data_IF_934639499434
#
_entry.id   IF_934639499434
#
_cell.length_a   1.000
_cell.length_b   1.000
_cell.length_c   1.000
_cell.angle_alpha   90.00
_cell.angle_beta   90.00
_cell.angle_gamma   90.00
#
_symmetry.space_group_name_H-M   'P 1'
#
loop_
_entity.id
_entity.type
_entity.pdbx_description
1 polymer ?
#
# COMPACT_ATOMS: atom_id res chain seq x y z
N UNK A 1 53.51 56.33 -24.52
CA UNK A 1 52.08 56.47 -23.99
C UNK A 1 52.06 54.61 -23.64
N UNK A 2 52.45 54.15 -22.02
CA UNK A 2 51.10 54.65 -20.78
C UNK A 2 50.07 54.38 -20.82
N UNK A 3 49.51 53.54 -20.44
CA UNK A 3 49.28 52.88 -19.26
C UNK A 3 48.29 51.57 -18.99
N UNK A 4 48.49 50.38 -18.44
CA UNK A 4 47.64 49.22 -17.50
C UNK A 4 47.16 50.17 -16.47
N UNK A 5 46.00 48.82 -16.21
CA UNK A 5 45.51 49.30 -14.71
C UNK A 5 43.92 50.02 -14.46
N UNK A 6 42.49 49.49 -14.23
CA UNK A 6 42.86 48.72 -13.07
C UNK A 6 42.07 47.18 -13.17
N UNK A 7 42.80 46.44 -12.48
CA UNK A 7 41.91 45.16 -11.87
C UNK A 7 41.27 45.45 -10.49
N UNK A 8 40.18 45.06 -10.47
CA UNK A 8 38.97 44.40 -9.72
C UNK A 8 37.52 44.28 -10.60
N UNK A 9 36.87 43.38 -10.06
CA UNK A 9 36.51 42.34 -9.40
C UNK A 9 36.14 40.94 -9.67
N UNK A 10 36.68 39.73 -9.81
CA UNK A 10 36.24 38.42 -9.68
C UNK A 10 34.63 38.66 -9.10
N UNK A 11 34.28 37.37 -9.25
CA UNK A 11 33.23 36.32 -8.72
C UNK A 11 31.35 36.79 -8.69
N UNK A 12 30.85 36.07 -8.94
CA UNK A 12 29.76 35.49 -8.44
C UNK A 12 28.98 34.90 -9.57
N UNK A 13 28.77 34.08 -10.32
CA UNK A 13 27.64 32.83 -10.04
C UNK A 13 26.68 32.82 -10.67
N UNK A 14 26.62 31.79 -11.54
CA UNK A 14 25.89 30.72 -12.12
C UNK A 14 24.27 31.52 -12.19
N UNK A 15 23.47 32.23 -13.04
CA UNK A 15 22.22 32.36 -13.19
C UNK A 15 21.53 31.32 -12.96
N UNK A 16 21.14 30.36 -12.28
CA UNK A 16 20.44 29.40 -12.30
C UNK A 16 18.83 29.25 -13.48
N UNK A 17 19.10 28.59 -14.21
CA UNK A 17 17.90 28.09 -15.18
C UNK A 17 16.35 28.11 -14.10
N UNK A 18 15.89 29.06 -13.76
CA UNK A 18 14.05 29.13 -13.27
C UNK A 18 13.60 28.80 -14.49
N UNK A 19 13.56 27.40 -14.23
CA UNK A 19 12.42 26.59 -15.08
C UNK A 19 10.97 27.39 -13.97
N UNK A 20 10.82 28.18 -15.33
CA UNK A 20 9.16 28.63 -14.99
C UNK A 20 8.21 27.10 -14.73
N UNK A 21 8.05 26.69 -13.52
CA UNK A 21 6.86 25.93 -13.51
C UNK A 21 5.83 26.49 -13.85
N UNK A 22 4.90 25.90 -14.69
CA UNK A 22 3.53 26.35 -15.15
C UNK A 22 2.90 26.06 -14.22
N UNK A 23 2.05 27.02 -13.26
CA UNK A 23 1.42 27.29 -12.15
C UNK A 23 0.13 26.26 -13.36
N UNK A 24 -0.09 25.20 -12.67
CA UNK A 24 -1.15 24.59 -13.41
C UNK A 24 -2.65 24.79 -12.15
N UNK A 25 -3.43 26.18 -11.97
CA UNK A 25 -4.07 26.07 -10.76
C UNK A 25 -5.04 24.72 -10.77
N UNK A 26 -4.76 24.16 -9.78
CA UNK A 26 -6.27 22.81 -9.75
C UNK A 26 -5.06 21.61 -9.63
N UNK A 27 -3.61 21.42 -9.47
CA UNK A 27 -3.01 20.09 -8.79
C UNK A 27 -3.25 19.94 -7.55
N UNK A 28 -4.76 19.78 -6.95
CA UNK A 28 -4.73 18.68 -6.16
C UNK A 28 -3.51 17.86 -5.84
N UNK A 29 -2.49 18.28 -4.99
CA UNK A 29 -1.90 16.87 -4.50
C UNK A 29 -2.77 15.86 -3.61
N UNK A 30 -2.98 14.41 -4.64
CA UNK A 30 -3.88 13.82 -4.03
C UNK A 30 -3.14 13.15 -2.51
N UNK A 31 -3.52 13.03 -1.43
CA UNK A 31 -3.25 12.30 -0.56
C UNK A 31 -2.20 10.81 -0.76
N UNK A 32 -1.22 10.63 -0.21
CA UNK A 32 -0.45 9.51 -0.43
C UNK A 32 -0.52 7.98 0.08
N UNK A 33 -0.68 6.98 -0.09
CA UNK A 33 -0.50 6.45 1.18
C UNK A 33 0.85 6.37 2.03
N UNK A 34 0.47 6.16 3.73
CA UNK A 34 1.54 6.91 4.70
C UNK A 34 2.45 5.50 4.25
N UNK A 35 4.23 6.32 4.73
CA UNK A 35 4.86 5.55 4.44
C UNK A 35 5.18 4.25 5.10
N UNK A 36 4.81 4.26 6.67
CA UNK A 36 4.70 3.07 7.38
C UNK A 36 3.57 1.69 7.17
N UNK A 37 2.87 2.19 6.11
CA UNK A 37 1.89 1.50 5.53
C UNK A 37 2.35 0.86 4.34
N UNK A 38 3.15 1.35 3.31
CA UNK A 38 3.85 1.47 2.12
C UNK A 38 4.72 0.31 2.67
N UNK A 39 6.00 0.44 3.73
CA UNK A 39 7.22 -0.54 3.82
C UNK A 39 5.93 -2.16 4.63
N UNK A 40 5.11 -1.76 5.18
CA UNK A 40 4.23 -3.04 5.62
C UNK A 40 3.80 -3.72 3.82
N UNK A 41 2.93 -3.20 3.26
CA UNK A 41 2.73 -3.78 2.11
C UNK A 41 4.34 -4.04 1.37
N UNK A 42 5.36 -3.81 1.21
CA UNK A 42 6.64 -4.48 0.99
C UNK A 42 7.13 -5.80 1.81
N UNK A 43 6.42 -5.71 2.65
CA UNK A 43 6.85 -6.65 3.62
C UNK A 43 5.92 -8.05 3.82
N UNK A 44 4.63 -7.61 3.39
CA UNK A 44 3.29 -8.57 3.06
C UNK A 44 3.40 -9.43 1.72
N UNK A 45 4.23 -8.38 0.73
CA UNK A 45 4.74 -9.08 -0.61
C UNK A 45 5.41 -10.27 -0.28
N UNK A 46 6.35 -9.76 0.37
CA UNK A 46 7.39 -11.59 0.75
C UNK A 46 6.68 -12.20 1.40
N UNK A 47 5.86 -11.82 2.67
CA UNK A 47 5.08 -13.23 3.06
C UNK A 47 4.84 -14.13 2.42
N UNK A 48 4.04 -13.38 1.30
CA UNK A 48 2.84 -13.83 0.35
C UNK A 48 3.23 -14.71 -0.49
N UNK A 49 4.62 -14.23 -1.17
CA UNK A 49 5.18 -14.81 -2.22
C UNK A 49 4.76 -14.07 -3.80
N UNK A 50 4.40 -12.44 -3.18
CA UNK A 50 3.59 -12.00 -4.22
C UNK A 50 4.71 -11.05 -4.80
N UNK A 51 5.38 -10.99 -5.86
CA UNK A 51 6.16 -10.53 -6.97
C UNK A 51 5.81 -9.67 -8.13
N UNK A 52 4.61 -9.69 -7.83
CA UNK A 52 4.36 -8.38 -9.25
C UNK A 52 3.43 -7.26 -8.66
N UNK A 53 3.85 -6.68 -7.66
CA UNK A 53 3.20 -5.20 -6.95
C UNK A 53 4.69 -4.42 -7.05
N UNK A 54 4.16 -3.17 -7.86
CA UNK A 54 4.98 -2.13 -8.45
C UNK A 54 4.98 -0.85 -7.21
N UNK A 55 6.02 -1.15 -6.73
CA UNK A 55 6.40 -0.36 -5.89
C UNK A 55 7.34 1.21 -6.58
N UNK A 56 7.32 1.17 -7.24
CA UNK A 56 7.43 2.51 -8.02
C UNK A 56 6.72 3.77 -7.93
N UNK A 57 4.87 2.97 -8.31
CA UNK A 57 3.42 3.99 -8.22
C UNK A 57 3.42 3.94 -6.85
N UNK A 58 2.68 4.90 -6.49
CA UNK A 58 1.88 5.08 -4.83
C UNK A 58 0.13 3.78 -5.31
N UNK A 59 0.83 3.16 -4.58
CA UNK A 59 -0.41 1.95 -3.93
C UNK A 59 -1.75 2.25 -4.23
N UNK A 60 -2.03 3.87 -3.70
CA UNK A 60 -3.13 4.83 -3.44
C UNK A 60 -3.48 5.64 -4.33
N UNK A 61 -3.03 5.69 -5.53
CA UNK A 61 -2.65 6.80 -6.68
C UNK A 61 -3.57 6.46 -7.40
N UNK A 62 -3.91 5.08 -7.67
CA UNK A 62 -5.12 5.11 -8.76
C UNK A 62 -4.46 4.39 -9.77
N UNK A 63 -3.55 4.57 -10.00
CA UNK A 63 -2.46 3.97 -11.07
C UNK A 63 -2.52 2.26 -11.13
N UNK A 64 -1.92 1.58 -12.44
CA UNK A 64 -2.29 0.58 -12.74
C UNK A 64 -1.11 -0.34 -11.82
N UNK A 65 -1.36 -1.67 -11.39
CA UNK A 65 -0.29 -2.17 -10.59
C UNK A 65 -0.67 -2.96 -9.14
N UNK A 66 -1.68 -1.79 -8.52
CA UNK A 66 -2.06 -2.59 -7.19
C UNK A 66 -3.76 -2.57 -7.11
N UNK A 67 -4.24 -2.31 -8.88
CA UNK A 67 -5.71 -2.88 -9.10
C UNK A 67 -5.51 -3.56 -9.81
N UNK A 68 -6.12 -4.65 -10.98
CA UNK A 68 -6.78 -4.70 -12.01
C UNK A 68 -7.52 -4.00 -12.07
N UNK A 69 -8.07 -3.02 -12.99
CA UNK A 69 -9.04 -2.52 -13.53
C UNK A 69 -10.06 -3.86 -14.27
N UNK A 70 -11.72 -3.23 -13.80
CA UNK A 70 -12.86 -4.33 -14.26
C UNK A 70 -11.91 -6.39 -14.29
N UNK A 71 -11.59 -6.42 -12.44
CA UNK A 71 -11.39 -7.96 -12.89
C UNK A 71 -12.54 -9.01 -13.00
N UNK A 72 -12.06 -9.89 -13.69
CA UNK A 72 -13.01 -11.36 -13.72
C UNK A 72 -13.27 -11.67 -12.45
N UNK A 73 -14.67 -11.60 -12.30
CA UNK A 73 -15.22 -11.99 -11.11
C UNK A 73 -14.26 -13.37 -10.61
N UNK A 74 -13.82 -13.58 -9.16
CA UNK A 74 -13.13 -15.15 -8.83
C UNK A 74 -11.45 -14.55 -8.79
N UNK A 75 -11.19 -13.44 -10.07
CA UNK A 75 -9.84 -13.15 -10.05
C UNK A 75 -9.36 -11.70 -9.72
N UNK A 76 -9.61 -10.88 -8.63
CA UNK A 76 -9.82 -9.51 -8.09
C UNK A 76 -8.36 -9.79 -7.62
N UNK A 77 -7.50 -8.76 -7.95
CA UNK A 77 -6.57 -8.34 -7.63
C UNK A 77 -6.62 -6.78 -7.23
N UNK A 78 -6.76 -6.58 -6.00
CA UNK A 78 -6.51 -4.88 -5.81
C UNK A 78 -6.41 -4.34 -4.42
N UNK A 79 -5.84 -3.60 -4.21
CA UNK A 79 -5.55 -2.80 -3.12
C UNK A 79 -6.41 -1.81 -2.67
N UNK A 80 -7.25 -1.49 -1.88
CA UNK A 80 -8.12 -0.19 -1.92
C UNK A 80 -7.56 0.33 -0.75
N UNK A 81 -7.62 1.78 -1.05
CA UNK A 81 -7.46 2.82 0.12
C UNK A 81 -8.88 3.80 0.64
N UNK A 82 -8.28 4.22 1.44
CA UNK A 82 -9.52 5.53 1.69
C UNK A 82 -8.48 6.36 2.12
N UNK A 83 -8.43 7.70 1.86
CA UNK A 83 -8.11 8.95 1.27
C UNK A 83 -8.46 10.25 2.10
N UNK A 84 -10.14 9.79 2.29
CA UNK A 84 -11.14 10.74 3.43
C UNK A 84 -11.27 10.61 4.75
N UNK A 85 -10.20 10.47 5.24
CA UNK A 85 -10.16 10.51 7.08
C UNK A 85 -10.00 12.08 7.46
N UNK A 86 -10.92 12.44 8.15
CA UNK A 86 -11.32 13.74 8.70
C UNK A 86 -9.79 13.67 9.62
N UNK A 87 -8.67 15.10 9.69
CA UNK A 87 -7.99 15.27 9.85
C UNK A 87 -6.66 14.44 9.53
N UNK A 88 -6.31 13.60 8.49
CA UNK A 88 -5.55 12.64 8.49
C UNK A 88 -5.60 13.43 6.51
N UNK A 89 -4.15 13.71 6.39
CA UNK A 89 -3.74 14.45 4.61
C UNK A 89 -2.83 12.47 4.42
N UNK A 90 -3.38 11.40 4.79
CA UNK A 90 -2.50 10.56 4.11
C UNK A 90 -3.77 9.61 3.98
N UNK A 91 -3.59 8.26 3.24
CA UNK A 91 -4.32 7.63 2.25
C UNK A 91 -4.01 6.05 3.89
N UNK A 92 -4.85 5.53 3.47
CA UNK A 92 -4.75 4.08 4.38
C UNK A 92 -5.39 3.02 3.87
N UNK A 93 -4.90 1.94 3.98
CA UNK A 93 -5.18 0.81 3.42
C UNK A 93 -6.24 0.08 4.05
N UNK A 94 -7.40 -0.12 3.55
CA UNK A 94 -8.99 -0.47 3.47
C UNK A 94 -8.92 -1.91 3.37
N UNK A 95 -8.33 -2.46 2.29
CA UNK A 95 -8.92 -4.25 1.84
C UNK A 95 -7.60 -3.85 1.01
N UNK A 96 -7.35 -5.36 1.20
CA UNK A 96 -7.31 -6.21 0.20
C UNK A 96 -7.46 -7.69 -0.40
N UNK A 97 -7.44 -7.67 -1.78
CA UNK A 97 -8.41 -8.55 -2.22
C UNK A 97 -7.42 -9.50 -3.07
N UNK A 98 -6.29 -10.29 -3.34
CA UNK A 98 -6.07 -11.21 -4.15
C UNK A 98 -6.88 -12.41 -4.24
N UNK A 99 -7.35 -12.56 -5.30
CA UNK A 99 -8.18 -14.05 -5.46
C UNK A 99 -7.71 -14.76 -6.88
N UNK A 100 -7.37 -15.87 -6.70
CA UNK A 100 -6.45 -16.67 -7.55
C UNK A 100 -5.39 -16.02 -8.53
N UNK A 101 -4.25 -15.83 -7.30
CA UNK A 101 -3.31 -15.36 -7.40
C UNK A 101 -2.05 -16.52 -7.40
N UNK A 102 -2.34 -17.93 -7.46
CA UNK A 102 -1.17 -18.76 -7.24
C UNK A 102 -0.50 -18.13 -6.16
N UNK A 103 -0.63 -17.54 -5.60
CA UNK A 103 -0.02 -17.05 -4.04
C UNK A 103 0.73 -18.58 -3.03
N UNK A 104 1.83 -18.39 -3.05
CA UNK A 104 2.64 -19.89 -2.35
C UNK A 104 3.20 -19.73 -0.86
N UNK A 105 3.36 -18.81 -0.14
CA UNK A 105 3.54 -18.07 0.85
C UNK A 105 2.53 -18.62 1.89
N UNK A 106 2.97 -17.71 3.07
CA UNK A 106 2.45 -17.96 4.47
C UNK A 106 1.17 -16.17 4.86
N UNK A 107 0.33 -16.85 5.64
CA UNK A 107 -0.69 -15.33 6.01
C UNK A 107 0.85 -14.87 6.55
N UNK A 108 0.26 -13.05 6.37
CA UNK A 108 1.23 -12.47 6.91
C UNK A 108 0.79 -12.01 8.57
N UNK A 109 1.78 -12.44 9.74
CA UNK A 109 1.08 -11.70 11.36
C UNK A 109 1.17 -10.57 10.96
N UNK A 110 1.44 -9.38 10.55
CA UNK A 110 1.78 -7.81 10.38
C UNK A 110 0.98 -7.01 10.08
N UNK A 111 -0.30 -7.71 9.41
CA UNK A 111 -1.38 -7.64 9.10
C UNK A 111 -2.18 -5.68 10.00
N UNK A 112 -2.05 -6.12 11.25
CA UNK A 112 -2.35 -4.75 12.14
C UNK A 112 -1.54 -3.46 12.00
N UNK A 113 -0.54 -3.31 11.35
CA UNK A 113 0.28 -2.31 10.56
C UNK A 113 -0.85 -1.65 9.80
N UNK A 114 -1.74 -2.19 9.64
CA UNK A 114 -2.87 -1.06 8.31
C UNK A 114 -4.41 -0.87 9.61
N UNK A 115 -3.88 0.45 10.43
CA UNK A 115 -4.65 0.81 11.51
C UNK A 115 -5.89 0.48 10.92
N UNK A 116 -7.42 0.71 9.26
CA UNK A 116 -8.02 0.74 9.07
C UNK A 116 -8.25 -0.43 8.13
N UNK A 117 -7.46 -1.29 7.95
CA UNK A 117 -7.92 -2.35 7.32
C UNK A 117 -9.33 -3.36 7.99
N UNK A 118 -10.06 -3.64 7.33
CA UNK A 118 -11.12 -4.06 7.46
C UNK A 118 -11.74 -5.45 6.28
N UNK A 119 -11.09 -5.20 5.42
CA UNK A 119 -11.31 -6.70 4.48
C UNK A 119 -9.83 -7.25 4.10
N UNK A 120 -9.89 -8.73 4.01
CA UNK A 120 -8.82 -9.48 3.71
C UNK A 120 -9.34 -10.66 2.69
N UNK A 121 -9.53 -10.33 1.41
CA UNK A 121 -9.87 -11.96 0.95
C UNK A 121 -8.54 -12.13 -0.15
N UNK A 122 -8.21 -13.49 0.32
CA UNK A 122 -7.09 -13.76 0.03
C UNK A 122 -7.91 -15.52 -0.70
N UNK A 123 -8.91 -15.55 -1.18
CA UNK A 123 -9.72 -16.48 -1.49
C UNK A 123 -8.46 -17.56 -2.73
N UNK A 124 -8.30 -18.77 -2.94
CA UNK A 124 -7.59 -20.02 -4.06
C UNK A 124 -6.69 -19.50 -4.15
N UNK A 125 -5.70 -19.46 -3.44
CA UNK A 125 -4.32 -19.27 -3.36
C UNK A 125 -3.76 -20.74 -2.92
N UNK A 126 -2.38 -20.12 -3.20
CA UNK A 126 -1.54 -21.96 -2.53
C UNK A 126 -1.04 -21.56 -0.94
N UNK A 127 -1.70 -20.72 -0.42
CA UNK A 127 -0.85 -20.37 1.28
C UNK A 127 -1.37 -21.39 2.11
N UNK A 128 -0.31 -21.45 2.66
CA UNK A 128 0.34 -22.93 3.87
C UNK A 128 0.06 -21.80 5.20
N UNK A 129 0.74 -22.94 6.02
CA UNK A 129 0.96 -22.25 7.77
C UNK A 129 -0.64 -22.39 8.50
N UNK A 130 -0.46 -21.65 9.36
CA UNK A 130 -1.60 -21.50 10.34
C UNK A 130 -2.14 -19.74 10.41
N UNK A 131 -3.13 -19.63 10.43
CA UNK A 131 -4.14 -18.74 10.54
C UNK A 131 -3.41 -17.80 12.20
N UNK A 132 -3.17 -16.49 11.38
CA UNK A 132 -2.30 -15.61 12.96
C UNK A 132 -2.97 -15.56 13.83
N UNK A 133 -3.07 -15.19 14.78
CA UNK A 133 -3.75 -14.90 16.28
C UNK A 133 -3.41 -13.56 16.24
N UNK A 134 -2.54 -12.45 16.05
CA UNK A 134 -2.48 -11.45 15.62
C UNK A 134 -3.72 -10.83 15.00
N UNK A 135 -4.39 -11.37 14.14
CA UNK A 135 -5.79 -10.53 13.30
C UNK A 135 -6.50 -10.26 14.40
N UNK A 136 -6.52 -11.04 15.43
CA UNK A 136 -7.58 -11.02 16.78
C UNK A 136 -7.55 -9.47 17.20
N UNK A 137 -6.50 -8.85 17.14
CA UNK A 137 -6.68 -7.35 17.20
C UNK A 137 -7.20 -6.02 16.31
N UNK A 138 -7.43 -6.82 15.21
CA UNK A 138 -7.91 -5.80 14.61
C UNK A 138 -8.92 -5.65 14.28
N UNK A 139 -9.63 -4.33 13.55
CA UNK A 139 -10.85 -3.79 13.45
C UNK A 139 -11.65 -4.86 11.65
N UNK A 140 -11.10 -5.89 11.57
CA UNK A 140 -11.69 -6.56 10.28
C UNK A 140 -13.20 -6.68 10.60
N UNK A 141 -13.46 -6.64 9.60
CA UNK A 141 -15.23 -6.84 8.51
C UNK A 141 -15.54 -7.98 8.20
N UNK A 142 -14.55 -7.82 7.00
CA UNK A 142 -14.38 -9.63 6.31
C UNK A 142 -13.09 -10.04 5.75
N UNK A 143 -13.29 -11.32 6.15
CA UNK A 143 -12.24 -12.06 6.16
C UNK A 143 -12.68 -13.62 5.01
N UNK A 144 -12.06 -14.04 3.99
CA UNK A 144 -11.88 -15.08 3.15
C UNK A 144 -10.47 -15.51 3.02
N UNK A 145 -10.34 -16.55 3.40
CA UNK A 145 -9.50 -17.75 3.08
C UNK A 145 -9.83 -18.57 2.50
N UNK A 146 -10.80 -18.88 1.98
CA UNK A 146 -11.32 -20.27 1.63
C UNK A 146 -10.19 -20.66 -0.04
N UNK A 147 -10.60 -21.88 0.13
CA UNK A 147 -9.51 -22.69 -0.92
C UNK A 147 -8.30 -22.59 -1.03
N UNK A 148 -7.05 -21.88 0.34
CA UNK A 148 -5.96 -22.35 0.48
C UNK A 148 -5.65 -23.90 0.84
N UNK A 149 -4.19 -23.61 1.43
CA UNK A 149 -3.68 -25.07 1.95
C UNK A 149 -3.22 -25.02 3.69
N UNK A 150 -4.72 -23.44 4.36
CA UNK A 150 -3.87 -23.60 5.67
C UNK A 150 -4.51 -24.61 6.40
N UNK A 151 -3.71 -24.95 7.91
CA UNK A 151 -3.50 -26.09 8.74
C UNK A 151 -4.18 -25.63 10.34
N UNK A 152 -4.45 -26.46 11.13
CA UNK A 152 -4.68 -25.84 12.56
C UNK A 152 -6.02 -25.13 12.64
N UNK A 153 -6.49 -25.00 14.17
CA UNK A 153 -7.28 -24.39 13.95
C UNK A 153 -7.82 -22.63 13.80
N UNK A 154 -8.88 -22.20 13.80
CA UNK A 154 -9.37 -20.88 13.94
C UNK A 154 -8.49 -20.45 14.92
N UNK A 155 -8.28 -19.68 15.14
CA UNK A 155 -7.57 -18.32 17.06
C UNK A 155 -8.87 -18.20 17.70
N UNK A 156 -8.77 -18.36 19.08
CA UNK A 156 -9.74 -18.12 19.91
C UNK A 156 -9.60 -16.51 19.47
N UNK A 157 -8.38 -15.70 19.31
CA UNK A 157 -8.37 -14.72 19.45
C UNK A 157 -9.32 -13.39 18.41
N UNK A 158 -10.07 -14.83 17.18
CA UNK A 158 -10.81 -14.05 16.63
C UNK A 158 -11.92 -13.87 17.06
N UNK A 159 -12.21 -14.30 18.57
CA UNK A 159 -13.51 -14.05 19.18
C UNK A 159 -13.54 -12.50 19.48
N UNK A 160 -12.26 -11.62 19.46
CA UNK A 160 -11.90 -10.55 20.20
C UNK A 160 -12.72 -9.27 18.84
N UNK A 161 -12.02 -10.40 17.72
CA UNK A 161 -12.98 -8.85 16.06
C UNK A 161 -14.33 -8.98 16.46
N UNK A 162 -14.61 -7.54 17.36
CA UNK A 162 -15.98 -7.68 17.28
C UNK A 162 -17.07 -6.62 16.20
N UNK A 163 -16.23 -6.28 15.23
CA UNK A 163 -16.81 -5.66 13.88
C UNK A 163 -16.66 -6.92 13.21
N UNK A 164 -16.52 -8.34 12.95
CA UNK A 164 -16.48 -9.18 12.28
C UNK A 164 -17.68 -9.19 11.51
N UNK A 165 -17.97 -9.47 10.51
CA UNK A 165 -19.61 -9.69 10.00
C UNK A 165 -19.47 -11.07 9.18
N UNK A 166 -18.13 -11.47 8.19
CA UNK A 166 -18.24 -12.66 7.04
C UNK A 166 -17.30 -13.27 7.74
N UNK A 167 -16.64 -14.81 7.91
CA UNK A 167 -15.72 -15.31 8.01
C UNK A 167 -15.16 -16.11 7.13
#
# INVERSE_FOLDING_TARGET
MAMASRLLLLLLASLAAFCLASLVPGATVQPRLASNEEQALRDIAKTLGKTNWDFSVDPCGGELGWANPNPVEGQENAVKCNCSFPNDTSCHVVSIVLKAQNLPGTLPTDLDRFPYLQEIDLTRNYLSGTIPPQWGSMQLVNISLLGNRLTGPIPKEFGNISTLVNL
#
